data_IF_648842598209
#
_entry.id   IF_648842598209
#
_cell.length_a   1.000
_cell.length_b   1.000
_cell.length_c   1.000
_cell.angle_alpha   90.00
_cell.angle_beta   90.00
_cell.angle_gamma   90.00
#
_symmetry.space_group_name_H-M   'P 1'
#
loop_
_entity.id
_entity.type
_entity.pdbx_description
1 polymer ?
#
# COMPACT_ATOMS: atom_id res chain seq x y z
N UNK A 1 36.43 -12.05 -43.80
CA UNK A 1 35.38 -11.84 -42.83
C UNK A 1 34.16 -12.96 -43.53
N UNK A 2 34.98 -13.92 -42.95
CA UNK A 2 34.59 -14.97 -41.78
C UNK A 2 33.47 -14.38 -40.73
N UNK A 3 33.07 -15.10 -39.82
CA UNK A 3 31.64 -16.01 -40.58
C UNK A 3 30.59 -16.39 -39.53
N UNK A 4 29.62 -17.40 -39.88
CA UNK A 4 28.76 -18.39 -38.89
C UNK A 4 27.40 -18.11 -38.12
N UNK A 5 26.71 -18.06 -38.18
CA UNK A 5 25.85 -19.93 -38.02
C UNK A 5 24.99 -19.88 -36.88
N UNK A 6 23.72 -20.48 -36.80
CA UNK A 6 23.00 -21.16 -35.81
C UNK A 6 23.99 -22.18 -35.01
N UNK A 7 23.21 -22.79 -33.94
CA UNK A 7 21.91 -22.94 -33.12
C UNK A 7 22.00 -22.73 -31.69
N UNK A 8 20.91 -22.76 -30.81
CA UNK A 8 21.41 -23.90 -30.27
C UNK A 8 19.89 -24.22 -28.88
N UNK A 9 18.95 -25.15 -28.75
CA UNK A 9 18.17 -25.21 -28.17
C UNK A 9 18.96 -26.78 -27.64
N UNK A 10 19.28 -26.95 -26.17
CA UNK A 10 19.20 -28.29 -25.75
C UNK A 10 20.67 -28.93 -25.08
N UNK A 11 20.87 -28.66 -23.50
CA UNK A 11 21.85 -29.41 -22.81
C UNK A 11 21.95 -28.54 -21.68
N UNK A 12 21.51 -29.10 -20.26
CA UNK A 12 22.00 -30.62 -19.67
C UNK A 12 23.35 -30.26 -19.17
N UNK A 13 23.28 -30.67 -17.51
CA UNK A 13 23.30 -31.52 -16.63
C UNK A 13 23.83 -31.25 -15.56
N UNK A 14 23.23 -31.47 -14.22
CA UNK A 14 23.41 -32.63 -13.45
C UNK A 14 24.36 -32.43 -12.34
N UNK A 15 23.88 -32.97 -11.26
CA UNK A 15 24.18 -33.12 -9.93
C UNK A 15 25.22 -32.60 -8.86
N UNK A 16 24.98 -31.86 -7.90
CA UNK A 16 25.39 -32.05 -6.48
C UNK A 16 25.73 -33.26 -6.04
N UNK A 17 26.83 -34.07 -6.10
CA UNK A 17 27.59 -35.16 -5.44
C UNK A 17 27.90 -34.75 -4.16
N UNK A 18 27.38 -35.97 -3.18
CA UNK A 18 27.93 -35.63 -1.96
C UNK A 18 29.63 -35.28 -1.93
N UNK A 19 29.93 -34.38 -1.46
CA UNK A 19 31.37 -34.33 -0.76
C UNK A 19 31.62 -34.54 0.86
N UNK A 20 31.91 -35.32 1.42
CA UNK A 20 32.29 -35.82 2.63
C UNK A 20 33.40 -35.22 2.38
N UNK A 21 34.01 -34.24 2.98
CA UNK A 21 35.98 -33.85 3.11
C UNK A 21 35.86 -34.45 4.46
N UNK A 22 36.20 -35.87 4.67
CA UNK A 22 37.25 -36.20 5.89
C UNK A 22 38.35 -35.32 5.98
N UNK A 23 38.38 -34.29 6.81
CA UNK A 23 39.68 -33.65 7.07
C UNK A 23 39.94 -34.44 8.15
N UNK A 24 41.49 -34.91 8.03
CA UNK A 24 42.33 -35.29 8.68
C UNK A 24 42.73 -34.24 9.47
N UNK A 25 42.26 -34.18 11.15
CA UNK A 25 43.27 -33.15 11.98
C UNK A 25 44.45 -32.56 11.64
N UNK A 26 45.00 -31.36 11.22
CA UNK A 26 46.42 -31.10 11.19
C UNK A 26 46.84 -30.31 12.22
N UNK A 27 47.34 -30.87 13.35
CA UNK A 27 47.05 -29.90 14.83
C UNK A 27 48.07 -28.88 14.52
N UNK A 28 47.57 -27.45 13.89
CA UNK A 28 48.26 -26.48 13.76
C UNK A 28 47.97 -25.49 15.29
N UNK A 29 49.63 -25.25 16.06
CA UNK A 29 49.28 -24.24 17.49
C UNK A 29 48.72 -22.84 17.11
N UNK A 30 47.66 -23.35 18.14
CA UNK A 30 46.80 -22.02 18.58
C UNK A 30 47.04 -21.26 18.59
N UNK A 31 47.51 -19.77 17.90
CA UNK A 31 47.23 -18.39 18.51
C UNK A 31 47.14 -18.35 19.71
N UNK A 32 46.98 -17.64 20.61
CA UNK A 32 47.17 -17.25 21.39
C UNK A 32 45.97 -16.42 21.92
N UNK A 33 44.21 -16.86 21.83
CA UNK A 33 43.19 -16.29 21.82
C UNK A 33 43.03 -15.56 23.09
N UNK A 34 43.27 -14.35 22.99
CA UNK A 34 43.23 -13.56 24.51
C UNK A 34 41.46 -13.38 24.29
N UNK A 35 41.20 -13.96 25.82
CA UNK A 35 39.34 -13.50 26.20
C UNK A 35 38.39 -13.74 24.98
N UNK A 36 37.88 -14.91 25.16
CA UNK A 36 36.59 -15.81 24.58
C UNK A 36 35.42 -15.03 25.61
N UNK A 37 35.08 -14.19 25.62
CA UNK A 37 33.86 -13.45 26.54
C UNK A 37 33.02 -15.01 26.65
N UNK A 38 32.33 -14.63 28.18
CA UNK A 38 31.65 -15.86 28.34
C UNK A 38 30.05 -15.13 27.21
N UNK A 39 29.64 -15.72 26.62
CA UNK A 39 28.14 -15.52 26.01
C UNK A 39 27.54 -16.40 26.49
N UNK A 40 27.15 -15.69 27.79
CA UNK A 40 25.89 -15.89 28.80
C UNK A 40 24.81 -16.31 27.98
N UNK A 41 24.28 -16.89 27.56
CA UNK A 41 22.63 -17.47 27.10
C UNK A 41 21.80 -16.49 27.99
N UNK A 42 21.88 -15.61 27.96
CA UNK A 42 21.50 -14.70 29.42
C UNK A 42 20.36 -14.39 28.94
N UNK A 43 18.76 -14.22 29.96
CA UNK A 43 17.59 -13.75 29.83
C UNK A 43 17.14 -13.00 28.88
N UNK A 44 18.15 -12.11 28.31
CA UNK A 44 17.72 -10.83 27.51
C UNK A 44 18.29 -11.32 26.08
N UNK A 45 17.50 -12.28 25.96
CA UNK A 45 17.82 -12.91 24.16
C UNK A 45 15.94 -13.31 24.02
N UNK A 46 15.00 -12.79 23.64
CA UNK A 46 13.62 -13.34 23.42
C UNK A 46 13.49 -13.73 22.33
N UNK A 47 13.46 -15.21 22.08
CA UNK A 47 13.20 -16.19 20.95
C UNK A 47 12.16 -16.24 20.70
N UNK A 48 10.88 -15.44 21.05
CA UNK A 48 9.52 -15.72 21.31
C UNK A 48 8.81 -14.85 20.66
N UNK A 49 8.64 -13.34 21.14
CA UNK A 49 8.31 -12.30 20.70
C UNK A 49 7.73 -11.90 19.81
N UNK A 50 9.15 -11.92 18.62
CA UNK A 50 8.75 -11.56 16.97
C UNK A 50 7.49 -12.45 16.63
N UNK A 51 7.81 -14.20 17.07
CA UNK A 51 6.37 -14.83 16.79
C UNK A 51 5.15 -14.57 16.97
N UNK A 52 5.13 -14.37 18.85
CA UNK A 52 3.89 -14.14 19.12
C UNK A 52 2.99 -12.70 18.41
N UNK A 53 4.00 -11.70 17.96
CA UNK A 53 3.32 -10.68 17.39
C UNK A 53 2.89 -10.66 16.11
N UNK A 54 3.53 -11.88 15.22
CA UNK A 54 3.22 -11.96 13.94
C UNK A 54 1.76 -13.24 13.91
N UNK A 55 1.89 -13.94 15.51
CA UNK A 55 0.10 -14.64 15.08
C UNK A 55 -0.54 -13.64 16.26
N UNK A 56 -0.17 -12.55 16.81
CA UNK A 56 -1.44 -11.66 17.21
C UNK A 56 -1.51 -10.58 16.10
N UNK A 57 -0.84 -10.12 15.44
CA UNK A 57 -1.51 -9.25 14.29
C UNK A 57 -2.72 -9.98 13.15
N UNK A 58 -1.59 -11.31 12.73
CA UNK A 58 -2.71 -12.52 12.15
C UNK A 58 -3.67 -12.64 12.90
N UNK A 59 -4.38 -12.59 13.85
CA UNK A 59 -5.68 -13.01 14.69
C UNK A 59 -6.36 -11.67 14.42
N UNK A 60 -5.93 -10.98 14.43
CA UNK A 60 -6.65 -9.24 14.63
C UNK A 60 -7.08 -9.23 12.43
N UNK A 61 -6.38 -9.21 11.95
CA UNK A 61 -6.31 -9.75 10.70
C UNK A 61 -7.19 -10.35 10.22
N UNK A 62 -7.18 -11.84 10.79
CA UNK A 62 -8.45 -12.89 10.15
C UNK A 62 -10.02 -12.38 10.82
N UNK A 63 -10.25 -11.87 11.79
CA UNK A 63 -11.60 -11.16 12.43
C UNK A 63 -11.70 -10.18 11.39
N UNK A 64 -10.95 -9.42 10.48
CA UNK A 64 -11.37 -8.22 9.79
C UNK A 64 -11.98 -8.50 8.55
N UNK A 65 -10.94 -10.19 7.92
CA UNK A 65 -10.67 -10.44 6.61
C UNK A 65 -12.20 -10.89 6.69
N UNK A 66 -13.08 -11.71 7.97
CA UNK A 66 -13.83 -12.12 8.28
C UNK A 66 -15.14 -11.64 7.97
N UNK A 67 -14.96 -10.34 8.89
CA UNK A 67 -16.13 -9.31 8.62
C UNK A 67 -16.35 -8.91 7.32
N UNK A 68 -15.43 -8.34 6.56
CA UNK A 68 -15.21 -7.69 4.95
C UNK A 68 -15.74 -9.10 3.95
N UNK A 69 -15.69 -10.09 4.45
CA UNK A 69 -15.91 -11.06 3.39
C UNK A 69 -17.70 -11.14 3.60
N UNK A 70 -17.93 -11.42 4.85
CA UNK A 70 -19.24 -11.77 5.33
C UNK A 70 -19.98 -10.20 4.54
N UNK A 71 -19.71 -8.88 4.94
CA UNK A 71 -20.26 -7.52 4.19
C UNK A 71 -20.31 -7.93 2.79
N UNK A 72 -18.88 -8.38 2.22
CA UNK A 72 -19.36 -8.48 0.62
C UNK A 72 -20.24 -9.73 -0.02
N UNK A 73 -20.39 -10.75 0.69
CA UNK A 73 -21.40 -11.98 0.75
C UNK A 73 -22.70 -11.24 0.98
N UNK A 74 -23.05 -10.57 1.78
CA UNK A 74 -24.57 -10.37 1.67
C UNK A 74 -24.80 -9.12 1.00
N UNK A 75 -24.00 -8.06 0.67
CA UNK A 75 -23.76 -6.83 -0.49
C UNK A 75 -23.79 -7.70 -1.77
N UNK A 76 -23.24 -8.58 -1.91
CA UNK A 76 -23.62 -9.46 -3.43
C UNK A 76 -25.13 -9.84 -3.65
N UNK A 77 -25.43 -11.12 -2.63
CA UNK A 77 -26.44 -11.62 -1.83
C UNK A 77 -27.73 -10.28 -2.60
N UNK A 78 -27.49 -9.67 -1.40
CA UNK A 78 -29.07 -8.57 -1.68
C UNK A 78 -28.81 -8.25 -2.95
N UNK A 79 -27.89 -7.54 -4.00
CA UNK A 79 -27.60 -7.09 -5.26
C UNK A 79 -28.07 -8.09 -5.96
N UNK A 80 -27.77 -9.28 -6.32
CA UNK A 80 -28.46 -10.38 -7.25
C UNK A 80 -29.71 -10.77 -6.97
N UNK A 81 -30.70 -11.05 -5.66
CA UNK A 81 -31.80 -10.95 -5.11
C UNK A 81 -32.64 -9.73 -5.81
N UNK A 82 -31.83 -8.32 -6.52
CA UNK A 82 -32.31 -7.28 -6.42
C UNK A 82 -31.88 -6.82 -7.97
N UNK A 83 -31.10 -7.92 -8.85
CA UNK A 83 -30.22 -7.26 -10.10
C UNK A 83 -31.45 -7.33 -11.22
N UNK A 84 -31.39 -6.30 -12.04
CA UNK A 84 -32.23 -6.32 -13.14
C UNK A 84 -31.15 -6.75 -14.04
N UNK A 85 -31.05 -8.05 -14.90
CA UNK A 85 -29.96 -8.47 -15.64
C UNK A 85 -30.03 -7.82 -17.16
N UNK A 86 -31.43 -6.91 -17.39
CA UNK A 86 -31.34 -6.26 -18.75
C UNK A 86 -30.50 -5.11 -18.72
N UNK A 87 -30.30 -4.72 -17.12
CA UNK A 87 -29.14 -3.60 -17.29
C UNK A 87 -27.96 -4.27 -17.48
N UNK A 88 -27.38 -5.07 -17.51
CA UNK A 88 -26.15 -5.77 -17.21
C UNK A 88 -24.77 -5.85 -18.45
N UNK A 89 -24.23 -4.59 -18.87
CA UNK A 89 -23.33 -4.80 -19.66
C UNK A 89 -22.03 -5.04 -19.22
N UNK A 90 -21.27 -5.76 -20.36
CA UNK A 90 -19.93 -6.56 -20.16
C UNK A 90 -18.92 -5.55 -19.98
N UNK A 91 -19.60 -4.41 -21.04
CA UNK A 91 -18.78 -2.97 -20.71
C UNK A 91 -18.47 -2.42 -19.89
N UNK A 92 -19.43 -2.49 -18.77
CA UNK A 92 -19.58 -1.24 -17.73
C UNK A 92 -18.67 -2.33 -16.44
N UNK A 93 -19.14 -3.60 -16.97
CA UNK A 93 -18.37 -4.62 -16.23
C UNK A 93 -17.06 -4.61 -16.39
N UNK A 94 -16.47 -4.34 -17.82
CA UNK A 94 -14.95 -4.54 -17.68
C UNK A 94 -14.45 -2.59 -17.30
N UNK A 95 -15.52 -1.41 -17.45
CA UNK A 95 -15.12 -0.25 -17.08
C UNK A 95 -15.23 -0.18 -15.64
N UNK A 96 -15.54 -0.98 -14.95
CA UNK A 96 -15.48 -0.65 -13.35
C UNK A 96 -14.74 -1.52 -13.13
N UNK A 97 -14.28 -2.67 -13.24
CA UNK A 97 -12.79 -3.43 -12.93
C UNK A 97 -11.44 -2.91 -13.03
N UNK A 98 -11.25 -2.00 -14.21
CA UNK A 98 -10.29 -1.70 -14.96
C UNK A 98 -10.40 0.12 -14.55
N UNK A 99 -11.16 0.69 -14.39
CA UNK A 99 -10.93 1.91 -14.03
C UNK A 99 -10.83 2.59 -16.03
N UNK A 100 -10.71 1.76 -16.76
CA UNK A 100 -10.52 2.48 -18.31
C UNK A 100 -11.74 2.81 -18.97
N UNK A 101 -13.32 2.56 -18.25
CA UNK A 101 -14.57 3.18 -18.89
C UNK A 101 -15.54 3.43 -18.44
N UNK A 102 -16.00 3.89 -19.11
CA UNK A 102 -17.15 4.96 -18.38
C UNK A 102 -17.13 6.39 -18.07
N UNK A 103 -18.05 7.71 -18.32
CA UNK A 103 -17.79 8.41 -17.60
C UNK A 103 -17.28 8.85 -15.95
N UNK A 104 -16.17 8.42 -15.67
CA UNK A 104 -16.33 8.33 -14.24
C UNK A 104 -15.28 9.78 -13.62
N UNK A 105 -15.71 10.47 -14.14
CA UNK A 105 -15.43 12.24 -13.73
C UNK A 105 -15.87 12.58 -12.64
N UNK A 106 -16.85 11.69 -12.21
CA UNK A 106 -17.70 12.00 -10.45
C UNK A 106 -16.28 11.83 -9.86
N UNK A 107 -15.50 12.56 -8.92
CA UNK A 107 -14.49 12.64 -8.12
C UNK A 107 -14.81 10.92 -6.96
N UNK A 108 -16.17 10.95 -6.96
CA UNK A 108 -16.77 9.86 -5.91
C UNK A 108 -17.08 8.94 -6.80
N UNK A 109 -16.47 8.34 -7.30
CA UNK A 109 -16.63 6.39 -8.02
C UNK A 109 -17.01 5.98 -6.33
N UNK A 110 -18.39 5.39 -6.17
CA UNK A 110 -18.15 4.34 -5.00
C UNK A 110 -17.49 3.71 -5.09
N UNK A 111 -16.84 3.00 -6.31
CA UNK A 111 -15.71 1.96 -6.38
C UNK A 111 -14.28 2.43 -5.45
N UNK A 112 -13.99 3.60 -5.20
CA UNK A 112 -12.82 4.00 -4.89
C UNK A 112 -13.18 3.94 -3.21
N UNK A 113 -14.31 3.76 -2.80
CA UNK A 113 -14.09 3.39 -1.20
C UNK A 113 -13.45 1.98 -1.26
N UNK A 114 -14.01 1.00 -2.10
CA UNK A 114 -13.52 0.11 -1.86
C UNK A 114 -12.02 -0.45 -1.99
N UNK A 115 -11.31 0.77 -3.30
CA UNK A 115 -9.84 0.48 -3.22
C UNK A 115 -8.93 1.63 -3.17
N UNK A 116 -9.48 2.32 -2.34
CA UNK A 116 -8.30 3.61 -1.85
C UNK A 116 -8.98 3.79 -0.61
N UNK A 117 -7.68 4.35 0.29
CA UNK A 117 -7.98 4.94 1.57
C UNK A 117 -8.26 6.12 1.80
N UNK A 118 -9.12 6.11 2.86
CA UNK A 118 -9.28 7.48 3.43
C UNK A 118 -8.52 6.96 4.71
N UNK A 119 -7.22 7.20 5.51
CA UNK A 119 -7.12 6.65 6.83
C UNK A 119 -8.15 7.00 7.92
N UNK A 120 -8.51 6.45 8.69
CA UNK A 120 -9.29 6.46 9.95
C UNK A 120 -8.75 5.93 11.07
N UNK A 121 -8.79 6.37 12.19
CA UNK A 121 -7.93 5.90 13.58
C UNK A 121 -6.19 6.57 13.50
N UNK A 122 -5.43 5.83 13.48
CA UNK A 122 -4.39 5.94 13.49
C UNK A 122 -4.13 6.31 12.00
N UNK A 123 -3.20 7.35 11.93
CA UNK A 123 -2.98 7.99 10.60
C UNK A 123 -4.20 8.66 10.09
N UNK A 124 -5.24 9.02 10.99
CA UNK A 124 -6.47 9.38 10.15
C UNK A 124 -6.31 11.00 11.20
N UNK A 125 -7.69 12.15 10.71
CA UNK A 125 -7.76 13.15 11.13
C UNK A 125 -7.31 13.41 12.79
N UNK A 126 -6.85 14.25 13.39
CA UNK A 126 -6.81 14.34 14.71
C UNK A 126 -5.40 12.99 14.92
N UNK A 127 -4.60 12.61 14.34
CA UNK A 127 -3.30 11.79 14.48
C UNK A 127 -2.08 12.42 14.64
N UNK A 128 -0.94 12.65 15.18
CA UNK A 128 0.63 12.49 14.80
C UNK A 128 0.82 12.60 13.76
N UNK A 129 0.27 11.52 13.32
CA UNK A 129 0.56 10.68 11.95
C UNK A 129 -0.09 10.89 10.49
N UNK A 130 -1.00 11.73 10.48
CA UNK A 130 -1.81 11.59 10.29
C UNK A 130 -1.69 11.92 8.14
N UNK A 131 -2.52 10.95 7.57
CA UNK A 131 -2.19 11.27 6.42
C UNK A 131 -3.85 11.82 5.27
N UNK A 132 -2.92 12.52 4.21
CA UNK A 132 -4.39 12.81 3.47
C UNK A 132 -5.18 11.69 2.60
N UNK A 133 -4.35 10.41 2.63
CA UNK A 133 -4.73 8.79 2.30
C UNK A 133 -4.57 9.26 0.44
N UNK A 134 -4.45 7.60 0.35
CA UNK A 134 -4.74 7.59 -1.50
C UNK A 134 -5.74 7.90 -1.94
N UNK A 135 -7.02 7.85 -1.82
CA UNK A 135 -8.14 8.72 -2.04
C UNK A 135 -7.66 10.21 -2.71
N UNK A 136 -7.62 11.10 -1.44
CA UNK A 136 -7.13 12.82 -2.43
C UNK A 136 -5.76 12.41 -3.03
N UNK A 137 -5.27 11.79 -3.40
CA UNK A 137 -3.80 11.04 -4.31
C UNK A 137 -4.61 10.79 -5.42
N UNK A 138 -5.34 9.75 -5.39
CA UNK A 138 -6.29 9.36 -6.70
C UNK A 138 -7.16 10.60 -7.13
N UNK A 139 -8.12 11.14 -6.67
CA UNK A 139 -8.59 12.62 -6.99
C UNK A 139 -7.39 13.60 -8.01
N UNK A 140 -6.26 13.63 -7.17
CA UNK A 140 -5.73 14.68 -7.98
C UNK A 140 -4.63 14.36 -9.25
N UNK A 141 -4.18 13.07 -9.21
CA UNK A 141 -3.41 12.22 -10.47
C UNK A 141 -4.52 12.05 -11.70
N UNK A 142 -5.96 12.23 -10.98
CA UNK A 142 -6.26 11.44 -12.02
C UNK A 142 -7.57 13.00 -12.78
N UNK A 143 -7.31 14.24 -12.18
CA UNK A 143 -7.50 15.21 -12.60
C UNK A 143 -9.39 15.29 -12.17
N UNK A 144 -9.70 14.30 -11.21
CA UNK A 144 -11.01 14.48 -10.22
C UNK A 144 -11.03 15.86 -9.59
N UNK A 145 -9.56 16.42 -8.74
CA UNK A 145 -9.51 17.41 -8.22
C UNK A 145 -10.10 18.49 -8.67
N UNK A 146 -10.43 18.86 -10.07
CA UNK A 146 -10.79 20.04 -10.43
C UNK A 146 -12.64 20.01 -10.02
N UNK A 147 -13.36 19.17 -9.51
CA UNK A 147 -14.40 19.05 -8.43
C UNK A 147 -14.41 19.81 -7.37
N UNK A 148 -13.21 19.54 -6.51
CA UNK A 148 -12.82 20.55 -5.38
C UNK A 148 -12.33 21.81 -5.32
N UNK A 149 -11.90 22.09 -6.37
CA UNK A 149 -10.73 23.42 -6.00
C UNK A 149 -10.95 23.57 -7.77
N UNK A 150 -11.93 23.63 -8.03
CA UNK A 150 -11.71 24.64 -10.11
C UNK A 150 -10.70 25.72 -10.23
N UNK A 151 -10.23 25.07 -11.14
CA UNK A 151 -8.61 26.51 -11.34
C UNK A 151 -7.81 26.58 -10.79
N UNK A 152 -7.93 25.73 -9.44
CA UNK A 152 -6.84 25.58 -8.77
C UNK A 152 -5.66 25.30 -8.87
N UNK A 153 -6.05 23.71 -9.22
CA UNK A 153 -5.05 22.56 -9.59
C UNK A 153 -5.02 22.18 -11.34
N UNK A 154 -3.85 23.23 -12.12
CA UNK A 154 -3.28 22.39 -13.03
C UNK A 154 -3.96 20.63 -13.76
N UNK A 155 -4.46 21.06 -14.83
CA UNK A 155 -4.81 19.24 -15.07
C UNK A 155 -3.73 18.71 -15.99
N UNK A 156 -3.53 17.10 -15.03
CA UNK A 156 -2.15 16.36 -15.06
C UNK A 156 -2.70 15.88 -16.63
N UNK A 157 -1.40 15.73 -17.29
CA UNK A 157 -1.80 15.25 -19.50
C UNK A 157 -1.17 14.18 -18.83
N UNK A 158 -2.18 13.21 -19.85
CA UNK A 158 -2.09 11.95 -20.29
C UNK A 158 -0.44 11.23 -20.25
N UNK A 159 0.09 10.03 -19.97
CA UNK A 159 -1.20 8.71 -19.68
C UNK A 159 -1.22 8.92 -18.45
N UNK A 160 -0.97 9.65 -17.67
CA UNK A 160 -0.92 9.82 -16.05
C UNK A 160 -2.35 9.44 -15.44
N UNK A 161 -3.11 10.12 -15.77
CA UNK A 161 -4.17 10.09 -15.14
C UNK A 161 -4.78 8.34 -15.45
N UNK A 162 -5.14 7.69 -16.30
CA UNK A 162 -5.29 6.23 -17.00
C UNK A 162 -4.83 5.09 -16.21
N UNK A 163 -2.87 5.56 -16.06
CA UNK A 163 -2.00 4.92 -15.54
C UNK A 163 -2.31 4.35 -13.46
N UNK A 164 -3.34 6.05 -13.02
CA UNK A 164 -3.39 5.88 -12.09
C UNK A 164 -4.71 5.22 -11.52
N UNK A 165 -5.93 5.71 -12.91
CA UNK A 165 -6.79 4.89 -12.54
C UNK A 165 -6.89 3.12 -12.61
N UNK A 166 -6.03 2.49 -13.20
CA UNK A 166 -5.63 0.90 -13.30
C UNK A 166 -4.81 0.81 -12.34
N UNK A 167 -4.49 1.97 -11.81
CA UNK A 167 -3.74 1.16 -9.79
C UNK A 167 -4.51 1.36 -9.09
N UNK A 168 -5.54 2.09 -9.21
CA UNK A 168 -6.39 2.27 -8.13
C UNK A 168 -7.58 1.37 -8.27
N UNK A 169 -7.47 0.40 -9.25
CA UNK A 169 -8.99 -0.27 -9.81
C UNK A 169 -8.87 -1.58 -8.48
N UNK A 170 -9.96 -2.33 -8.86
CA UNK A 170 -10.49 -3.51 -7.72
C UNK A 170 -9.50 -4.61 -8.30
N UNK A 171 -9.39 -4.70 -9.97
CA UNK A 171 -8.30 -5.87 -10.07
C UNK A 171 -7.00 -5.54 -10.11
N UNK A 172 -6.26 -4.71 -9.74
CA UNK A 172 -5.05 -4.32 -9.10
C UNK A 172 -4.60 -4.70 -7.82
N UNK A 173 -5.83 -4.47 -7.31
CA UNK A 173 -5.69 -5.05 -5.49
C UNK A 173 -5.78 -6.39 -5.49
N UNK A 174 -6.47 -7.17 -6.44
CA UNK A 174 -6.33 -8.90 -6.49
C UNK A 174 -4.81 -9.10 -7.32
N UNK A 175 -4.25 -8.66 -8.40
CA UNK A 175 -3.18 -8.64 -8.69
C UNK A 175 -1.94 -8.42 -7.95
N UNK A 176 -1.75 -7.28 -6.88
CA UNK A 176 -1.29 -6.86 -5.93
C UNK A 176 -0.96 -7.76 -4.10
N UNK A 177 -2.00 -8.05 -4.28
CA UNK A 177 -2.85 -8.85 -3.17
C UNK A 177 -2.31 -10.53 -3.12
N UNK A 178 -2.20 -11.03 -4.79
CA UNK A 178 -1.76 -12.24 -5.52
C UNK A 178 0.08 -12.33 -5.09
N UNK A 179 0.53 -11.31 -5.31
CA UNK A 179 2.13 -11.30 -5.70
C UNK A 179 2.12 -10.85 -3.86
N UNK A 180 1.81 -10.04 -3.01
CA UNK A 180 2.25 -9.75 -1.53
C UNK A 180 3.04 -10.61 -1.14
N UNK A 181 2.30 -11.69 -0.59
CA UNK A 181 2.83 -12.71 0.23
C UNK A 181 4.25 -13.66 -0.02
N UNK A 182 4.65 -13.63 -1.71
CA UNK A 182 5.76 -13.89 -1.96
C UNK A 182 6.66 -12.69 -1.75
N UNK A 183 6.38 -11.73 -2.00
CA UNK A 183 7.23 -10.11 -1.79
C UNK A 183 7.37 -9.96 -0.14
N UNK A 184 6.20 -9.89 0.14
CA UNK A 184 6.38 -9.31 2.01
C UNK A 184 7.62 -9.65 2.32
N UNK A 185 7.63 -11.48 2.44
CA UNK A 185 8.79 -11.79 3.17
C UNK A 185 10.55 -11.39 2.62
N UNK A 186 10.39 -10.98 1.32
CA UNK A 186 11.94 -10.47 0.91
C UNK A 186 11.71 -9.16 1.73
N UNK A 187 10.60 -8.77 1.56
CA UNK A 187 11.01 -7.07 2.29
C UNK A 187 11.17 -7.30 3.70
N UNK A 188 10.46 -7.61 4.41
CA UNK A 188 11.04 -8.17 6.05
C UNK A 188 12.60 -8.99 6.55
N UNK A 189 12.88 -9.66 5.14
CA UNK A 189 14.59 -9.87 5.08
C UNK A 189 15.56 -8.81 5.23
N UNK A 190 15.25 -7.62 3.83
CA UNK A 190 15.67 -6.29 3.78
C UNK A 190 15.42 -5.27 5.18
N UNK A 191 14.09 -5.14 5.33
CA UNK A 191 13.98 -4.35 6.92
C UNK A 191 14.98 -5.30 8.16
N UNK A 192 15.30 -6.09 8.03
CA UNK A 192 15.74 -7.13 9.57
C UNK A 192 17.32 -6.59 9.08
N UNK A 193 17.75 -6.70 7.43
CA UNK A 193 19.08 -6.27 7.52
C UNK A 193 19.38 -4.79 7.56
N UNK A 194 18.50 -4.31 7.07
CA UNK A 194 18.63 -2.28 7.62
C UNK A 194 18.09 -2.15 8.87
N UNK A 195 17.87 -2.75 10.09
CA UNK A 195 17.86 -3.12 11.45
C UNK A 195 18.69 -3.11 11.68
N UNK A 196 19.62 -4.43 11.66
CA UNK A 196 21.11 -4.87 12.12
C UNK A 196 21.85 -4.01 11.29
N UNK A 197 22.08 -3.12 10.47
CA UNK A 197 22.79 -2.44 10.36
C UNK A 197 22.82 -1.19 10.57
N UNK A 198 21.51 -0.73 11.34
CA UNK A 198 21.28 0.65 11.93
C UNK A 198 21.72 0.50 13.34
N UNK A 199 21.66 -0.59 13.95
CA UNK A 199 21.78 -1.12 15.52
C UNK A 199 23.54 -1.01 15.65
N UNK A 200 23.83 -1.61 14.29
CA UNK A 200 25.93 -1.90 14.38
C UNK A 200 26.38 -0.77 14.56
N UNK A 201 26.16 0.23 13.09
CA UNK A 201 26.45 1.74 12.32
C UNK A 201 25.76 2.98 12.90
N UNK A 202 24.53 2.48 13.53
CA UNK A 202 23.99 4.37 14.44
C UNK A 202 24.94 5.06 14.86
N UNK A 203 24.09 6.03 15.69
CA UNK A 203 25.16 7.17 16.14
C UNK A 203 25.11 6.65 18.02
N UNK A 204 24.26 5.49 18.16
CA UNK A 204 24.88 4.21 19.49
C UNK A 204 24.48 3.08 19.34
N UNK A 205 25.57 2.79 19.05
CA UNK A 205 25.60 1.21 18.72
C UNK A 205 25.45 0.29 19.83
N UNK A 206 23.98 -0.85 19.34
CA UNK A 206 23.76 -1.85 19.97
C UNK A 206 23.79 -3.16 19.47
N UNK A 207 24.78 -3.82 19.65
CA UNK A 207 25.29 -5.08 18.99
C UNK A 207 23.75 -6.15 19.48
N UNK A 208 23.49 -6.02 20.70
CA UNK A 208 22.85 -6.99 21.48
C UNK A 208 21.30 -6.83 20.88
N UNK A 209 20.70 -5.80 20.36
CA UNK A 209 19.13 -5.20 19.33
C UNK A 209 19.82 -6.23 18.09
N UNK A 210 20.70 -6.05 17.38
CA UNK A 210 21.53 -6.37 16.17
C UNK A 210 20.97 -7.74 15.90
N UNK A 211 22.09 -8.69 17.22
CA UNK A 211 22.01 -10.21 17.59
C UNK A 211 20.74 -10.76 17.46
N UNK A 212 19.60 -9.99 18.37
CA UNK A 212 18.28 -9.87 18.46
C UNK A 212 17.49 -10.17 17.50
N UNK A 213 17.75 -8.77 16.19
CA UNK A 213 16.89 -8.80 14.97
C UNK A 213 17.76 -10.08 14.33
N UNK A 214 18.75 -10.25 14.08
CA UNK A 214 19.37 -11.63 13.50
C UNK A 214 18.78 -12.69 13.78
N UNK A 215 18.57 -13.04 15.00
CA UNK A 215 17.66 -14.08 15.47
C UNK A 215 15.70 -14.44 15.02
N UNK A 216 15.28 -12.83 14.93
CA UNK A 216 14.39 -12.82 14.22
C UNK A 216 13.90 -12.97 13.17
N UNK A 217 14.73 -12.92 12.42
CA UNK A 217 14.83 -12.83 10.98
C UNK A 217 13.62 -13.52 10.25
N UNK A 218 13.61 -15.02 11.21
CA UNK A 218 12.55 -15.90 10.08
C UNK A 218 11.53 -15.77 10.79
N UNK A 219 11.10 -15.11 11.99
CA UNK A 219 10.05 -14.79 12.92
C UNK A 219 9.20 -13.41 11.65
N UNK A 220 10.04 -12.17 11.24
CA UNK A 220 9.90 -11.16 11.06
C UNK A 220 9.41 -11.77 8.91
N UNK A 221 9.95 -12.58 8.36
CA UNK A 221 9.75 -13.12 7.30
C UNK A 221 8.98 -13.94 7.37
N UNK A 222 7.73 -13.89 8.21
CA UNK A 222 6.50 -15.21 8.49
C UNK A 222 5.91 -14.09 8.59
N UNK A 223 5.98 -13.36 9.25
CA UNK A 223 5.07 -11.96 10.02
C UNK A 223 4.80 -11.25 8.27
N UNK A 224 5.92 -11.08 7.91
CA UNK A 224 5.78 -10.58 6.47
C UNK A 224 4.32 -11.30 5.37
N UNK A 225 4.96 -12.81 5.29
CA UNK A 225 4.17 -13.73 4.79
C UNK A 225 2.80 -13.55 5.04
N UNK A 226 2.07 -13.31 6.27
CA UNK A 226 0.98 -13.63 7.09
C UNK A 226 0.33 -12.11 6.61
N UNK A 227 1.13 -10.86 7.33
CA UNK A 227 0.63 -9.88 7.92
C UNK A 227 0.47 -8.61 6.31
N UNK A 228 2.08 -9.24 5.76
CA UNK A 228 2.79 -7.92 5.05
C UNK A 228 3.69 -6.94 5.49
N UNK A 229 4.06 -6.52 4.76
CA UNK A 229 5.44 -5.44 4.62
C UNK A 229 5.72 -4.29 3.69
N UNK A 230 6.12 -3.28 4.64
CA UNK A 230 6.25 -2.08 4.19
C UNK A 230 7.88 -1.77 3.60
N UNK A 231 8.23 -1.64 2.21
CA UNK A 231 9.39 -1.05 2.31
C UNK A 231 9.38 0.30 1.70
N UNK A 232 10.65 1.01 2.35
CA UNK A 232 10.90 2.50 2.31
C UNK A 232 11.72 2.55 0.64
N UNK A 233 11.25 3.64 0.37
CA UNK A 233 12.00 3.83 -1.31
C UNK A 233 12.84 5.06 -1.29
N UNK A 234 13.02 6.07 0.14
CA UNK A 234 13.91 7.41 -0.33
C UNK A 234 14.81 6.89 -1.26
N UNK A 235 15.34 5.94 -1.10
CA UNK A 235 16.60 5.17 -1.98
C UNK A 235 16.79 5.73 -3.54
N UNK A 236 15.61 5.95 -3.74
CA UNK A 236 14.58 6.53 -5.20
C UNK A 236 14.72 7.87 -5.33
N UNK A 237 14.93 8.98 -4.61
CA UNK A 237 14.12 10.06 -4.14
C UNK A 237 15.09 10.96 -5.43
N UNK A 238 16.39 10.43 -5.09
CA UNK A 238 17.71 11.43 -5.74
C UNK A 238 17.03 10.98 -7.46
N UNK A 239 17.07 9.95 -7.45
CA UNK A 239 16.71 10.01 -9.24
C UNK A 239 15.45 10.35 -9.56
N UNK A 240 14.59 10.10 -8.78
CA UNK A 240 13.30 11.22 -9.36
C UNK A 240 13.12 12.49 -9.10
N UNK A 241 14.06 13.13 -8.28
CA UNK A 241 13.94 14.52 -8.40
C UNK A 241 14.75 14.76 -9.59
N UNK A 242 15.85 14.01 -10.43
CA UNK A 242 16.61 14.15 -11.36
C UNK A 242 15.92 14.18 -12.83
N UNK A 243 15.04 13.07 -12.70
CA UNK A 243 14.07 13.13 -13.52
C UNK A 243 12.80 14.19 -13.89
N UNK A 244 12.99 15.24 -13.61
CA UNK A 244 12.19 16.75 -13.86
C UNK A 244 10.79 16.19 -13.64
N UNK A 245 10.32 15.21 -12.91
CA UNK A 245 8.98 14.72 -12.94
C UNK A 245 8.22 15.68 -12.75
N UNK A 246 8.02 16.68 -11.54
CA UNK A 246 7.27 17.36 -10.50
C UNK A 246 7.61 18.86 -11.02
N UNK A 247 6.82 19.92 -10.68
CA UNK A 247 7.51 21.57 -11.07
C UNK A 247 8.32 21.49 -10.25
N UNK A 248 8.64 23.05 -11.01
CA UNK A 248 9.75 23.67 -9.92
C UNK A 248 8.70 23.88 -8.43
N UNK A 249 9.70 23.84 -7.49
CA UNK A 249 8.92 23.95 -6.04
C UNK A 249 7.98 22.82 -5.50
N UNK A 250 8.31 21.38 -5.89
CA UNK A 250 7.68 20.60 -5.77
C UNK A 250 8.75 19.34 -5.84
N UNK A 251 8.92 18.55 -4.91
CA UNK A 251 9.65 17.37 -4.30
C UNK A 251 8.73 16.29 -3.64
N UNK A 252 9.66 15.23 -4.01
CA UNK A 252 9.12 14.07 -2.72
C UNK A 252 9.99 13.45 -1.91
N UNK A 253 9.47 13.96 -0.44
CA UNK A 253 10.45 13.88 0.72
C UNK A 253 10.30 12.24 1.38
N UNK A 254 9.32 11.84 0.95
CA UNK A 254 9.21 10.18 1.52
C UNK A 254 8.31 9.54 0.55
N UNK A 255 8.86 8.34 -0.06
CA UNK A 255 8.32 7.18 -0.80
C UNK A 255 8.43 5.99 0.09
N UNK A 256 7.20 4.61 -0.03
CA UNK A 256 7.28 3.83 0.45
C UNK A 256 6.39 3.17 -0.05
N UNK A 257 6.16 1.52 -0.15
CA UNK A 257 5.34 0.56 -0.38
C UNK A 257 5.03 -0.34 0.73
N UNK A 258 3.42 -0.53 0.69
CA UNK A 258 3.12 -1.73 1.36
C UNK A 258 2.62 -2.54 0.60
N UNK A 259 3.27 -4.35 0.87
CA UNK A 259 2.74 -5.53 0.20
C UNK A 259 2.18 -5.37 1.23
N UNK A 260 0.54 -5.91 0.76
CA UNK A 260 -0.38 -7.23 1.82
C UNK A 260 0.56 -8.57 1.95
N UNK A 261 0.28 -9.24 3.19
CA UNK A 261 0.20 -10.76 3.39
C UNK A 261 -0.59 -11.92 3.23
N UNK A 262 -0.53 -12.98 3.46
CA UNK A 262 -1.76 -13.64 3.26
C UNK A 262 -3.05 -13.07 3.73
N UNK A 263 -3.28 -12.59 4.80
CA UNK A 263 -4.37 -12.37 5.97
C UNK A 263 -4.52 -10.84 5.86
N UNK A 264 -3.64 -9.88 5.23
CA UNK A 264 -3.91 -8.67 5.73
C UNK A 264 -5.07 -8.20 4.92
N UNK A 265 -6.41 -7.29 5.52
CA UNK A 265 -7.76 -7.00 4.91
C UNK A 265 -7.40 -6.03 4.34
N UNK A 266 -6.40 -5.55 3.67
CA UNK A 266 -6.37 -3.87 3.46
C UNK A 266 -7.43 -2.95 3.99
N UNK A 267 -6.65 -1.71 4.46
CA UNK A 267 -7.59 -0.69 4.84
C UNK A 267 -7.86 0.28 3.52
N UNK A 268 -9.55 0.48 3.31
CA UNK A 268 -9.90 1.68 2.34
C UNK A 268 -11.29 2.50 3.32
N UNK A 269 -11.81 2.93 2.22
CA UNK A 269 -12.82 4.35 2.81
C UNK A 269 -12.66 5.48 1.87
N UNK A 270 -12.23 5.89 0.88
CA UNK A 270 -11.75 6.81 0.63
C UNK A 270 -13.06 7.27 -0.34
N UNK A 271 -14.02 8.35 0.25
CA UNK A 271 -15.39 8.62 -0.40
C UNK A 271 -15.41 9.87 0.21
N UNK A 272 -16.51 10.87 -0.80
CA UNK A 272 -16.98 12.41 -0.26
C UNK A 272 -16.86 12.55 0.96
N UNK A 273 -18.37 11.54 1.25
CA UNK A 273 -19.22 11.92 2.68
C UNK A 273 -18.24 11.90 3.96
N UNK A 274 -16.88 10.66 4.03
CA UNK A 274 -16.14 10.46 4.91
C UNK A 274 -15.61 11.90 4.88
N UNK A 275 -14.80 12.74 4.12
CA UNK A 275 -13.83 13.84 3.40
C UNK A 275 -14.50 14.93 4.20
N UNK A 276 -16.18 15.00 3.70
CA UNK A 276 -16.92 16.32 4.17
C UNK A 276 -17.51 15.91 5.89
N UNK A 277 -18.09 14.42 6.54
CA UNK A 277 -18.30 13.96 7.12
C UNK A 277 -17.59 15.11 8.49
N UNK A 278 -18.86 15.28 9.45
CA UNK A 278 -17.93 15.82 10.95
C UNK A 278 -17.61 14.72 11.84
N UNK A 279 -17.99 13.79 11.60
CA UNK A 279 -17.15 12.98 12.52
C UNK A 279 -16.06 11.81 11.36
N UNK A 280 -15.03 11.72 12.73
CA UNK A 280 -13.59 11.01 11.98
C UNK A 280 -14.58 9.52 11.62
N UNK A 281 -14.74 9.66 9.85
CA UNK A 281 -15.11 7.61 9.91
C UNK A 281 -14.65 6.70 10.24
N UNK A 282 -15.23 5.69 10.98
CA UNK A 282 -14.38 4.07 11.48
C UNK A 282 -13.61 3.52 10.06
N UNK A 283 -12.58 2.89 10.23
CA UNK A 283 -11.82 2.09 9.62
C UNK A 283 -13.06 0.83 8.45
N UNK A 284 -12.94 0.88 7.31
CA UNK A 284 -13.34 0.23 6.53
C UNK A 284 -12.42 -1.03 6.47
N UNK A 285 -12.36 -1.90 6.39
CA UNK A 285 -11.76 -3.27 5.97
C UNK A 285 -12.18 -3.73 4.46
N UNK A 286 -11.31 -4.73 4.05
CA UNK A 286 -11.56 -5.72 2.74
C UNK A 286 -11.76 -4.64 1.47
N UNK A 287 -10.92 -4.73 1.40
CA UNK A 287 -10.27 -3.59 -0.15
C UNK A 287 -9.10 -3.40 -0.29
N UNK A 288 -9.04 -2.82 -1.57
CA UNK A 288 -7.64 -1.79 -2.12
C UNK A 288 -7.08 -2.10 -3.47
N UNK A 289 -6.28 -1.70 -3.75
CA UNK A 289 -5.56 -1.46 -4.69
C UNK A 289 -4.03 -1.44 -4.69
N UNK A 290 -2.80 -0.97 -6.04
CA UNK A 290 -1.74 -0.77 -6.33
C UNK A 290 -1.47 0.43 -5.28
N UNK A 291 -2.47 1.37 -5.83
CA UNK A 291 -2.32 2.45 -5.53
C UNK A 291 -2.63 2.92 -3.86
N UNK A 292 -3.43 1.92 -2.99
CA UNK A 292 -3.38 1.85 -1.81
C UNK A 292 -2.31 1.40 -0.91
N UNK A 293 -1.35 0.48 -1.42
CA UNK A 293 -0.08 0.04 -1.04
C UNK A 293 1.02 1.38 -1.18
N UNK A 294 0.89 2.50 -1.71
CA UNK A 294 1.39 3.46 -2.44
C UNK A 294 1.62 4.35 -0.55
N UNK A 295 2.55 4.31 -0.10
CA UNK A 295 2.99 6.08 0.65
C UNK A 295 3.96 7.09 0.13
N UNK A 296 3.19 8.39 0.49
CA UNK A 296 4.46 9.45 -0.45
C UNK A 296 4.12 10.51 0.07
N UNK A 297 5.28 11.48 0.60
CA UNK A 297 5.36 12.95 0.78
C UNK A 297 5.85 13.63 -0.35
N UNK A 298 4.95 14.12 -0.55
CA UNK A 298 5.10 15.57 -1.17
C UNK A 298 5.66 16.92 -0.32
N UNK A 299 6.70 17.57 -0.67
CA UNK A 299 7.39 18.73 -0.38
C UNK A 299 6.81 19.60 -1.32
N UNK A 300 5.86 20.75 -1.01
CA UNK A 300 6.06 22.22 -1.29
C UNK A 300 6.98 23.05 -1.13
N UNK A 301 7.79 23.82 -1.84
CA UNK A 301 8.85 24.92 -0.89
C UNK A 301 8.39 26.55 -1.69
N UNK A 302 7.34 26.40 -2.63
CA UNK A 302 7.07 27.60 -3.17
C UNK A 302 5.54 27.47 -3.70
N UNK A 303 4.13 28.62 -3.30
CA UNK A 303 4.32 29.61 -2.49
C UNK A 303 4.87 29.57 -0.95
N UNK A 304 4.37 28.26 -0.19
CA UNK A 304 4.14 27.84 1.08
C UNK A 304 5.16 27.08 1.17
N UNK A 305 6.01 26.65 2.35
CA UNK A 305 7.10 25.68 2.21
C UNK A 305 5.98 24.51 3.12
N UNK A 306 5.39 23.13 2.54
CA UNK A 306 4.22 22.50 3.14
C UNK A 306 4.48 20.93 2.44
N UNK A 307 4.29 20.10 3.72
CA UNK A 307 4.43 18.70 3.51
C UNK A 307 3.28 18.39 3.33
N UNK A 308 2.89 17.75 2.19
CA UNK A 308 1.70 16.96 1.69
C UNK A 308 2.03 15.53 1.74
N UNK A 309 1.48 14.62 3.19
CA UNK A 309 1.80 13.19 3.86
C UNK A 309 0.48 12.80 2.81
N UNK A 310 0.39 11.68 2.33
CA UNK A 310 -0.81 11.26 1.52
C UNK A 310 -0.80 9.74 2.60
N UNK A 311 0.19 9.75 3.95
CA UNK A 311 -0.35 8.44 4.78
C UNK A 311 0.93 7.10 4.02
N UNK A 312 0.88 6.29 5.19
CA UNK A 312 1.71 5.49 4.97
C UNK A 312 0.48 4.21 4.12
N UNK A 313 1.30 3.87 3.40
CA UNK A 313 0.55 2.21 2.32
C UNK A 313 -0.28 1.56 3.08
N UNK A 314 -1.22 1.32 2.58
CA UNK A 314 -1.90 0.27 3.16
C UNK A 314 -2.30 -0.96 1.85
N UNK A 315 -1.39 -2.09 2.50
CA UNK A 315 -1.22 -3.36 1.84
C UNK A 315 -2.31 -4.32 1.94
N UNK A 316 -2.65 -4.57 0.72
CA UNK A 316 -4.51 -5.65 0.18
C UNK A 316 -3.51 -7.05 0.19
N UNK A 317 -4.24 -7.93 1.19
CA UNK A 317 -3.96 -9.43 0.85
C UNK A 317 -4.67 -9.67 -0.40
N UNK A 318 -5.00 -11.14 -0.89
CA UNK A 318 -5.79 -11.42 -1.81
C UNK A 318 -7.35 -11.48 -1.75
N UNK A 319 -7.52 -12.20 -0.30
CA UNK A 319 -8.71 -12.42 0.14
C UNK A 319 -9.36 -10.88 0.74
N UNK A 320 -8.64 -9.53 1.01
CA UNK A 320 -9.35 -8.23 1.18
C UNK A 320 -9.74 -7.88 0.05
N UNK A 321 -8.43 -8.14 -1.28
CA UNK A 321 -8.83 -7.50 -2.31
C UNK A 321 -10.05 -8.43 -3.19
N UNK A 322 -9.98 -9.48 -2.72
CA UNK A 322 -11.61 -9.93 -3.31
C UNK A 322 -13.05 -9.96 -2.13
N UNK A 323 -13.02 -9.74 -1.58
CA UNK A 323 -13.66 -8.53 -0.28
C UNK A 323 -14.19 -7.43 -1.31
N UNK A 324 -13.66 -6.82 -1.70
CA UNK A 324 -13.35 -5.02 -2.07
C UNK A 324 -14.02 -5.43 -3.95
N UNK A 325 -13.60 -6.68 -3.78
CA UNK A 325 -14.44 -6.76 -5.56
C UNK A 325 -15.79 -7.21 -5.47
N UNK A 326 -16.19 -7.91 -4.26
CA UNK A 326 -17.46 -8.34 -4.04
C UNK A 326 -18.05 -7.26 -4.00
N UNK A 327 -17.95 -6.29 -3.31
CA UNK A 327 -18.11 -5.02 -2.70
C UNK A 327 -18.71 -4.45 -4.18
N UNK A 328 -17.33 -4.27 -4.93
CA UNK A 328 -17.77 -3.37 -6.01
C UNK A 328 -18.64 -4.13 -7.06
N UNK A 329 -18.19 -5.46 -7.33
CA UNK A 329 -19.85 -5.76 -7.96
C UNK A 329 -20.96 -5.91 -7.59
N UNK A 330 -21.03 -5.85 -6.25
CA UNK A 330 -22.92 -5.26 -5.45
C UNK A 330 -23.14 -4.38 -5.94
N UNK A 331 -22.09 -2.98 -6.08
CA UNK A 331 -22.97 -1.34 -6.55
C UNK A 331 -22.73 -1.75 -7.92
N UNK A 332 -22.21 -2.20 -8.91
CA UNK A 332 -22.80 -3.05 -10.45
C UNK A 332 -23.77 -3.41 -10.38
N UNK A 333 -24.20 -4.73 -9.73
CA UNK A 333 -25.54 -5.10 -9.84
C UNK A 333 -26.65 -4.24 -9.29
N UNK A 334 -26.65 -3.49 -8.12
CA UNK A 334 -27.40 -2.40 -7.99
C UNK A 334 -27.90 -1.09 -8.84
N UNK A 335 -27.03 -1.09 -9.77
CA UNK A 335 -26.77 -0.02 -10.35
C UNK A 335 -26.65 1.42 -9.58
N UNK A 336 -26.24 1.39 -8.58
CA UNK A 336 -25.32 2.25 -7.76
C UNK A 336 -23.99 2.98 -8.43
N UNK A 337 -23.80 2.53 -9.42
CA UNK A 337 -22.39 2.62 -10.54
C UNK A 337 -22.63 3.58 -11.05
N UNK A 338 -22.58 5.32 -11.30
CA UNK A 338 -22.99 5.64 -12.33
C UNK A 338 -21.94 6.41 -13.25
N UNK A 339 -21.73 5.73 -14.32
CA UNK A 339 -21.15 5.46 -15.62
C UNK A 339 -21.36 6.50 -16.34
N UNK A 340 -22.24 7.94 -16.52
CA UNK A 340 -22.34 8.76 -17.44
C UNK A 340 -21.95 10.12 -16.29
N UNK A 341 -21.43 9.84 -15.33
CA UNK A 341 -21.65 10.87 -14.38
C UNK A 341 -22.53 12.03 -14.45
N UNK A 342 -22.40 13.10 -13.26
CA UNK A 342 -23.52 13.74 -13.05
C UNK A 342 -23.86 14.57 -14.69
N UNK A 343 -25.28 14.99 -14.47
CA UNK A 343 -25.27 15.66 -16.23
C UNK A 343 -24.66 17.02 -16.06
N UNK A 344 -24.24 17.43 -17.01
CA UNK A 344 -23.36 18.31 -17.30
C UNK A 344 -24.23 19.76 -16.73
N UNK A 345 -25.26 19.90 -16.78
CA UNK A 345 -25.95 21.25 -15.71
C UNK A 345 -26.07 21.16 -14.15
N UNK A 346 -25.78 19.54 -13.81
CA UNK A 346 -25.31 19.80 -12.25
C UNK A 346 -23.91 20.35 -12.04
N UNK A 347 -23.75 21.80 -12.17
CA UNK A 347 -22.56 22.00 -11.32
C UNK A 347 -22.82 22.06 -10.47
N UNK A 348 -21.92 21.39 -9.63
CA UNK A 348 -21.71 21.07 -8.20
C UNK A 348 -21.90 22.41 -7.31
N UNK A 349 -23.07 22.71 -6.73
CA UNK A 349 -23.09 23.79 -6.03
C UNK A 349 -22.04 24.38 -5.34
N UNK A 350 -21.30 25.55 -6.31
CA UNK A 350 -20.29 26.03 -5.74
C UNK A 350 -20.24 26.35 -4.25
N UNK A 351 -21.18 26.76 -3.60
CA UNK A 351 -21.49 27.22 -2.25
C UNK A 351 -21.16 26.39 -1.65
N UNK A 352 -20.92 24.86 -2.28
CA UNK A 352 -20.60 23.65 -1.05
C UNK A 352 -18.91 23.36 -0.88
N UNK A 353 -18.73 23.94 -2.14
CA UNK A 353 -17.14 24.07 -2.60
C UNK A 353 -16.66 24.78 -1.85
N UNK A 354 -17.23 26.12 -1.24
CA UNK A 354 -17.01 27.48 -0.93
C UNK A 354 -17.06 27.55 0.49
N UNK A 355 -17.70 26.54 1.42
CA UNK A 355 -18.01 26.33 2.45
C UNK A 355 -16.85 25.10 2.55
N UNK A 356 -16.24 24.47 1.77
CA UNK A 356 -14.91 23.31 1.83
C UNK A 356 -13.84 24.45 2.49
N UNK A 357 -13.83 25.06 3.06
CA UNK A 357 -12.76 25.68 3.53
C UNK A 357 -11.18 25.02 3.87
N UNK A 358 -10.28 24.78 2.67
CA UNK A 358 -9.39 23.55 2.83
C UNK A 358 -7.77 24.67 3.83
N UNK A 359 -8.29 25.72 3.95
CA UNK A 359 -7.46 26.55 4.72
C UNK A 359 -7.93 25.99 5.99
N UNK A 360 -9.29 26.21 6.13
CA UNK A 360 -9.52 26.10 7.96
C UNK A 360 -9.03 24.24 7.98
N UNK A 361 -9.63 23.29 7.21
CA UNK A 361 -8.98 21.95 7.04
C UNK A 361 -7.37 21.97 7.63
N UNK A 362 -6.73 22.73 6.71
CA UNK A 362 -5.06 23.15 7.09
C UNK A 362 -5.10 23.53 8.56
N UNK A 363 -5.68 24.56 8.74
CA UNK A 363 -5.92 25.26 10.05
C UNK A 363 -6.04 24.71 11.29
N UNK A 364 -7.06 23.29 11.28
CA UNK A 364 -7.74 22.78 11.79
C UNK A 364 -6.31 21.85 12.26
N UNK A 365 -5.88 20.89 11.27
CA UNK A 365 -4.87 20.18 11.12
C UNK A 365 -3.77 20.33 11.96
N UNK A 366 -3.01 21.94 11.99
CA UNK A 366 -1.77 22.46 12.83
C UNK A 366 -2.27 23.51 13.81
N UNK A 367 -3.27 23.48 14.04
CA UNK A 367 -3.80 24.24 15.25
C UNK A 367 -4.58 23.51 16.31
N UNK A 368 -3.69 22.39 16.80
CA UNK A 368 -4.18 21.85 18.18
C UNK A 368 -5.05 22.83 19.31
N UNK A 369 -5.81 22.30 19.31
CA UNK A 369 -6.80 22.23 20.99
C UNK A 369 -6.64 20.35 21.59
#
# INVERSE_FOLDING_TARGET
>A
MNPVLRPFVTAGVAVVGAGMITVTPVVAPLPEVHGVGDIALTAGIDFTGAWSDAFSTAQANVSELQNALQDANNALSEALSNADPENLSLEQLGAALTFLGGDQKGFLNPLAQFTTSLPSGEGGIGDPGFGLGNFLLYGLLTNQGEELAPGLIPAIPDPIPEIVQVLASPLSGLLIGALGPYLSPLVELFNSIEAISANLGGEDPDAMAALQELINIPANMFNGWLNGATINLDFLLPTISEAGLLPEGAAISGLSFAFGGLLSPGEVGGNLEALLGSEIPPPVFGGGSILNGLGITISVTDPLELDLAFGQGQGVGFLGALAGLGQSLALLLTGDLDFDGPPVEVVPDPGVATDFDFGALWADLFGGA
#
